data_IF_265832263616
#
_entry.id   IF_265832263616
#
_cell.length_a   1.000
_cell.length_b   1.000
_cell.length_c   1.000
_cell.angle_alpha   90.00
_cell.angle_beta   90.00
_cell.angle_gamma   90.00
#
_symmetry.space_group_name_H-M   'P 1'
#
loop_
_entity.id
_entity.type
_entity.pdbx_description
1 polymer ?
#
# COMPACT_ATOMS: atom_id res chain seq x y z
N UNK A 1 50.46 -9.92 -70.21
CA UNK A 1 51.08 -10.92 -69.85
C UNK A 1 50.46 -11.21 -68.57
N UNK A 2 50.18 -12.26 -68.07
CA UNK A 2 50.75 -12.78 -66.62
C UNK A 2 50.61 -12.25 -65.20
N UNK A 3 49.20 -12.82 -64.93
CA UNK A 3 49.47 -13.89 -63.90
C UNK A 3 50.30 -13.59 -62.35
N UNK A 4 49.48 -13.36 -61.17
CA UNK A 4 49.72 -14.16 -59.94
C UNK A 4 51.07 -13.94 -58.91
N UNK A 5 50.84 -13.81 -57.91
CA UNK A 5 50.88 -14.31 -56.69
C UNK A 5 50.73 -13.52 -55.13
N UNK A 6 49.71 -13.67 -54.55
CA UNK A 6 50.10 -14.57 -53.10
C UNK A 6 50.29 -13.64 -52.30
N UNK A 7 49.20 -12.99 -51.36
CA UNK A 7 49.63 -13.88 -49.70
C UNK A 7 48.40 -13.51 -48.68
N UNK A 8 47.88 -14.44 -48.30
CA UNK A 8 46.61 -14.16 -47.22
C UNK A 8 47.14 -13.33 -46.10
N UNK A 9 46.50 -12.47 -45.27
CA UNK A 9 46.84 -13.23 -43.79
C UNK A 9 45.31 -12.31 -42.95
N UNK A 10 44.85 -12.94 -42.51
CA UNK A 10 43.60 -13.26 -41.91
C UNK A 10 43.51 -12.06 -40.64
N UNK A 11 42.69 -10.60 -40.96
CA UNK A 11 42.39 -10.00 -39.93
C UNK A 11 40.70 -10.35 -39.34
N UNK A 12 40.47 -11.49 -38.75
CA UNK A 12 39.37 -11.77 -38.20
C UNK A 12 39.62 -10.95 -36.59
N UNK A 13 39.22 -9.91 -36.55
CA UNK A 13 38.91 -9.24 -35.25
C UNK A 13 37.28 -9.19 -35.16
N UNK A 14 37.39 -9.91 -34.42
CA UNK A 14 35.94 -10.23 -33.35
C UNK A 14 35.34 -8.69 -32.63
N UNK A 15 34.36 -8.24 -33.43
CA UNK A 15 33.57 -7.28 -32.94
C UNK A 15 32.23 -8.09 -32.47
N UNK A 16 32.93 -8.34 -30.99
CA UNK A 16 32.27 -9.01 -29.68
C UNK A 16 31.16 -7.90 -29.59
N UNK A 17 29.53 -8.45 -30.22
CA UNK A 17 28.51 -7.61 -29.72
C UNK A 17 28.83 -7.67 -28.12
N UNK A 18 28.88 -6.78 -27.57
CA UNK A 18 28.13 -6.34 -26.40
C UNK A 18 26.74 -6.02 -25.93
N UNK A 19 25.87 -7.52 -26.29
CA UNK A 19 24.71 -7.60 -25.77
C UNK A 19 24.14 -7.45 -24.62
N UNK A 20 24.70 -6.37 -24.06
CA UNK A 20 23.53 -5.59 -22.38
C UNK A 20 22.36 -6.70 -22.65
N UNK A 21 22.17 -7.89 -21.75
CA UNK A 21 20.95 -8.09 -21.47
C UNK A 21 20.63 -7.03 -20.50
N UNK A 22 19.67 -5.90 -21.42
CA UNK A 22 19.17 -5.41 -19.96
C UNK A 22 17.72 -6.08 -19.78
N UNK A 23 18.20 -6.66 -18.69
CA UNK A 23 17.39 -7.40 -17.54
C UNK A 23 16.25 -7.04 -17.27
N UNK A 24 15.47 -6.84 -18.01
CA UNK A 24 14.09 -5.99 -17.95
C UNK A 24 13.44 -6.67 -16.37
N UNK A 25 14.28 -5.78 -15.46
CA UNK A 25 13.41 -5.61 -14.06
C UNK A 25 11.99 -5.43 -13.59
N UNK A 26 10.94 -5.64 -14.67
CA UNK A 26 9.56 -5.71 -14.65
C UNK A 26 8.98 -6.05 -13.19
N UNK A 27 9.15 -4.90 -12.53
CA UNK A 27 8.40 -5.11 -11.01
C UNK A 27 8.05 -3.49 -10.21
N UNK A 28 7.51 -2.35 -11.44
CA UNK A 28 7.39 -1.16 -10.67
C UNK A 28 6.10 -1.07 -11.32
N UNK A 29 4.89 -1.55 -10.55
CA UNK A 29 3.80 -0.86 -10.39
C UNK A 29 3.25 -0.30 -9.04
N UNK A 30 4.01 0.71 -8.41
CA UNK A 30 2.96 0.66 -7.38
C UNK A 30 3.43 -0.41 -6.09
N UNK A 31 4.35 -1.62 -6.06
CA UNK A 31 4.83 -2.59 -4.63
C UNK A 31 3.93 -2.18 -3.75
N UNK A 32 4.24 -0.43 -2.76
CA UNK A 32 3.86 -0.44 -1.53
C UNK A 32 2.17 -0.38 -1.88
N UNK A 33 2.13 0.24 -2.98
CA UNK A 33 -0.02 0.29 -3.16
C UNK A 33 -0.63 -1.17 -2.57
N UNK A 34 0.07 -1.77 -3.37
CA UNK A 34 -0.09 -3.50 -3.34
C UNK A 34 -0.23 -4.16 -2.17
N UNK A 35 1.07 -3.92 -1.34
CA UNK A 35 1.31 -4.65 0.15
C UNK A 35 0.13 -4.60 0.65
N UNK A 36 -0.15 -5.49 1.63
CA UNK A 36 -1.43 -5.23 2.49
C UNK A 36 -1.19 -5.82 4.02
N UNK A 37 0.27 -6.49 4.29
CA UNK A 37 0.89 -6.69 5.23
C UNK A 37 2.39 -6.31 5.72
N UNK A 38 2.99 -6.44 6.76
CA UNK A 38 4.22 -5.70 6.90
C UNK A 38 5.30 -6.59 6.20
N UNK A 39 5.26 -7.15 6.53
CA UNK A 39 5.99 -8.52 5.26
C UNK A 39 6.06 -8.15 3.40
N UNK A 40 4.77 -7.75 3.39
CA UNK A 40 4.48 -7.48 2.06
C UNK A 40 5.26 -5.82 1.68
N UNK A 41 4.84 -5.30 2.62
CA UNK A 41 5.84 -4.08 2.76
C UNK A 41 7.55 -3.99 2.60
N UNK A 42 7.91 -4.75 3.77
CA UNK A 42 9.04 -5.17 3.88
C UNK A 42 9.68 -6.00 2.28
N UNK A 43 8.96 -6.73 1.60
CA UNK A 43 9.42 -7.54 0.66
C UNK A 43 9.28 -6.21 -0.84
N UNK A 44 8.43 -4.92 -0.81
CA UNK A 44 8.91 -4.05 -1.80
C UNK A 44 9.85 -2.97 -1.20
N UNK A 45 9.94 -2.49 -0.42
CA UNK A 45 11.26 -1.92 0.63
C UNK A 45 12.94 -2.81 -0.29
N UNK A 46 13.14 -3.95 -0.37
CA UNK A 46 14.04 -4.97 -0.26
C UNK A 46 14.18 -4.77 -2.00
N UNK A 47 13.10 -5.01 -2.84
CA UNK A 47 13.17 -5.24 -3.95
C UNK A 47 13.36 -3.73 -4.78
N UNK A 48 12.84 -2.86 -4.01
CA UNK A 48 13.31 -1.30 -4.71
C UNK A 48 14.81 -1.00 -4.45
N UNK A 49 15.22 -1.39 -3.26
CA UNK A 49 16.68 -1.61 -2.57
C UNK A 49 17.94 -2.84 -3.85
N UNK A 50 16.90 -3.55 -4.68
CA UNK A 50 17.65 -4.43 -5.69
C UNK A 50 18.25 -5.73 -5.16
N UNK A 51 17.87 -5.53 -3.55
CA UNK A 51 18.27 -7.42 -2.80
C UNK A 51 17.28 -8.06 -2.96
N UNK A 52 15.81 -8.08 -3.79
CA UNK A 52 15.04 -8.66 -4.14
C UNK A 52 15.15 -9.88 -5.33
N UNK A 53 16.61 -10.20 -5.82
CA UNK A 53 16.80 -10.69 -7.00
C UNK A 53 16.39 -12.43 -7.00
N UNK A 54 16.54 -13.03 -5.74
CA UNK A 54 16.35 -14.36 -5.26
C UNK A 54 15.02 -14.78 -4.46
N UNK A 55 13.97 -13.41 -4.52
CA UNK A 55 12.87 -13.50 -3.46
C UNK A 55 11.61 -14.19 -4.65
N UNK A 56 10.84 -15.01 -4.68
CA UNK A 56 9.63 -15.13 -5.61
C UNK A 56 8.92 -14.04 -6.31
N UNK A 57 8.36 -14.06 -7.44
CA UNK A 57 7.63 -13.19 -7.38
C UNK A 57 6.50 -12.23 -6.34
N UNK A 58 6.09 -11.56 -6.30
CA UNK A 58 5.61 -10.71 -5.45
C UNK A 58 4.04 -11.62 -4.83
N UNK A 59 3.39 -12.23 -6.07
CA UNK A 59 2.25 -12.89 -5.86
C UNK A 59 2.44 -13.91 -5.41
N UNK A 60 3.91 -14.73 -6.05
CA UNK A 60 4.00 -16.52 -4.91
C UNK A 60 4.66 -16.27 -3.83
N UNK A 61 5.02 -14.65 -3.35
CA UNK A 61 5.64 -14.76 -2.01
C UNK A 61 4.31 -14.40 -0.87
N UNK A 62 3.12 -13.63 -1.29
CA UNK A 62 1.86 -13.31 -0.42
C UNK A 62 1.35 -14.53 -0.28
N UNK A 63 1.34 -16.02 -1.19
CA UNK A 63 0.55 -17.20 -1.05
C UNK A 63 1.41 -17.84 -0.07
N UNK A 64 2.72 -17.42 0.67
CA UNK A 64 3.02 -17.90 1.66
C UNK A 64 3.00 -17.39 3.06
N UNK A 65 2.82 -18.29 4.39
CA UNK A 65 2.55 -18.14 5.41
C UNK A 65 3.27 -17.13 5.74
N UNK A 66 3.16 -15.95 7.36
CA UNK A 66 3.88 -15.38 7.83
C UNK A 66 4.90 -15.92 7.93
N UNK A 67 5.23 -16.75 8.67
CA UNK A 67 6.92 -17.59 9.06
C UNK A 67 7.65 -17.93 7.72
N UNK A 68 7.22 -18.42 6.36
CA UNK A 68 7.61 -18.45 5.21
C UNK A 68 7.88 -17.27 4.51
N UNK A 69 6.84 -16.01 4.84
CA UNK A 69 7.38 -14.79 4.19
C UNK A 69 8.39 -14.11 4.78
N UNK A 70 8.74 -14.35 6.52
CA UNK A 70 9.82 -13.39 6.60
C UNK A 70 11.20 -14.61 6.37
N UNK A 71 11.17 -15.65 6.73
CA UNK A 71 12.28 -16.25 6.51
C UNK A 71 12.85 -16.44 5.14
N UNK A 72 11.85 -15.86 3.87
CA UNK A 72 12.53 -14.90 2.13
C UNK A 72 12.86 -14.40 2.40
N UNK A 73 12.65 -13.43 3.37
CA UNK A 73 12.89 -11.94 3.72
C UNK A 73 13.91 -11.96 4.40
N UNK A 74 14.48 -13.14 5.38
CA UNK A 74 15.17 -12.45 6.48
C UNK A 74 16.66 -12.03 6.06
N UNK A 75 17.25 -12.44 5.01
CA UNK A 75 18.72 -12.30 4.25
C UNK A 75 18.75 -11.34 3.24
N UNK A 76 17.70 -10.71 2.86
CA UNK A 76 17.81 -9.76 1.95
C UNK A 76 17.29 -8.75 2.47
N UNK A 77 16.80 -8.71 3.94
CA UNK A 77 15.96 -7.41 4.50
C UNK A 77 16.99 -7.04 5.63
N UNK A 78 18.45 -7.94 5.88
CA UNK A 78 19.79 -7.60 6.41
C UNK A 78 20.38 -6.96 6.00
N UNK A 79 20.56 -7.09 4.33
CA UNK A 79 21.71 -6.79 3.55
C UNK A 79 20.96 -5.30 3.13
N UNK A 80 19.62 -5.07 3.65
CA UNK A 80 18.94 -3.91 2.85
C UNK A 80 18.90 -3.21 4.29
N UNK A 81 19.77 -3.47 5.12
CA UNK A 81 19.65 -2.26 6.62
C UNK A 81 18.25 -2.79 7.23
N UNK A 82 17.34 -3.78 6.93
CA UNK A 82 15.59 -3.61 7.42
C UNK A 82 16.49 -4.64 8.87
N UNK A 83 15.85 -3.78 9.65
CA UNK A 83 15.79 -4.80 10.77
C UNK A 83 14.32 -5.70 10.86
N UNK A 84 14.41 -6.88 10.46
CA UNK A 84 13.12 -7.53 10.25
C UNK A 84 12.43 -8.43 11.50
N UNK A 85 11.05 -8.09 11.99
CA UNK A 85 10.31 -8.30 12.71
C UNK A 85 10.09 -10.09 12.55
N UNK A 86 10.60 -11.11 13.06
CA UNK A 86 10.29 -12.63 13.09
C UNK A 86 8.96 -12.77 14.26
N UNK A 87 8.38 -13.39 13.03
CA UNK A 87 6.76 -14.25 13.86
C UNK A 87 7.11 -14.73 14.89
N UNK A 88 6.71 -13.92 16.49
CA UNK A 88 6.51 -15.39 17.83
C UNK A 88 6.09 -16.44 17.47
N UNK A 89 6.91 -16.87 18.00
CA UNK A 89 6.21 -18.33 18.12
C UNK A 89 5.21 -18.38 18.82
N UNK A 90 4.19 -19.04 18.81
CA UNK A 90 3.23 -19.24 19.75
C UNK A 90 3.76 -20.18 20.78
N UNK A 91 4.38 -19.58 21.61
CA UNK A 91 4.21 -20.30 22.69
C UNK A 91 3.22 -21.32 23.57
N UNK A 92 2.81 -22.45 23.21
CA UNK A 92 1.59 -23.20 23.50
C UNK A 92 1.74 -22.96 24.95
N UNK A 93 0.62 -21.60 25.48
CA UNK A 93 0.18 -21.50 26.53
C UNK A 93 -0.34 -22.98 27.50
N UNK A 94 0.44 -23.81 28.47
CA UNK A 94 0.09 -24.55 29.00
C UNK A 94 -1.29 -24.55 29.36
N UNK A 95 -2.78 -25.12 28.41
CA UNK A 95 -4.06 -25.25 28.68
C UNK A 95 -4.13 -25.77 30.06
N UNK A 96 -4.50 -24.80 31.17
CA UNK A 96 -5.18 -25.49 32.21
C UNK A 96 -6.71 -25.99 31.92
N UNK A 97 -6.98 -26.94 31.94
CA UNK A 97 -7.73 -28.40 31.29
C UNK A 97 -8.99 -27.06 32.12
N UNK A 98 -10.27 -27.16 31.14
CA UNK A 98 -11.33 -26.91 31.17
C UNK A 98 -11.98 -27.83 30.13
N UNK A 99 -13.13 -28.52 30.57
CA UNK A 99 -13.32 -29.64 29.71
C UNK A 99 -14.87 -28.71 29.62
N UNK A 100 -15.31 -28.71 28.12
CA UNK A 100 -16.05 -28.24 27.54
C UNK A 100 -16.36 -28.60 25.80
N UNK A 101 -17.09 -29.55 25.31
CA UNK A 101 -17.20 -29.89 24.01
C UNK A 101 -17.51 -29.15 22.63
N UNK A 102 -17.04 -29.60 21.65
CA UNK A 102 -17.24 -29.74 20.34
C UNK A 102 -18.29 -28.35 19.89
N UNK A 103 -17.27 -28.11 18.50
CA UNK A 103 -17.86 -28.37 17.25
C UNK A 103 -16.45 -26.75 16.35
N UNK A 104 -16.39 -27.38 14.99
CA UNK A 104 -15.75 -27.17 14.02
C UNK A 104 -16.77 -26.11 13.37
N UNK A 105 -15.67 -24.41 13.39
CA UNK A 105 -15.43 -23.62 12.05
C UNK A 105 -14.70 -22.54 12.48
N UNK A 106 -13.40 -22.51 12.14
CA UNK A 106 -12.74 -21.50 12.16
C UNK A 106 -12.85 -20.25 11.56
N UNK A 107 -14.29 -19.70 11.24
CA UNK A 107 -14.47 -18.36 10.23
C UNK A 107 -14.10 -17.76 11.28
N UNK A 108 -12.50 -17.12 11.13
CA UNK A 108 -12.76 -15.72 11.88
C UNK A 108 -13.88 -14.80 11.49
N UNK A 109 -14.97 -14.53 12.03
CA UNK A 109 -15.98 -13.92 12.22
C UNK A 109 -15.37 -12.36 12.60
N UNK A 110 -14.88 -11.77 11.79
CA UNK A 110 -14.63 -10.56 12.36
C UNK A 110 -16.33 -9.69 11.97
N UNK A 111 -16.87 -10.17 13.57
CA UNK A 111 -18.09 -9.42 13.43
C UNK A 111 -17.56 -7.75 13.51
N UNK A 112 -18.59 -6.99 12.34
CA UNK A 112 -19.00 -5.97 11.93
C UNK A 112 -18.63 -5.56 13.46
N UNK A 113 -17.89 -4.77 14.07
CA UNK A 113 -18.15 -3.84 15.05
C UNK A 113 -17.35 -2.76 14.73
N UNK A 114 -18.06 -1.98 13.90
CA UNK A 114 -17.55 -0.63 13.31
C UNK A 114 -19.72 0.05 13.97
N UNK A 115 -19.33 -0.65 15.03
CA UNK A 115 -20.99 0.02 15.99
C UNK A 115 -20.73 1.34 16.15
N UNK A 116 -21.56 2.45 15.49
CA UNK A 116 -21.49 4.00 15.95
C UNK A 116 -21.46 3.66 16.98
N UNK A 117 -21.02 5.32 17.51
CA UNK A 117 -21.18 6.22 18.85
C UNK A 117 -20.13 7.47 18.98
N UNK A 118 -20.06 7.61 17.82
CA UNK A 118 -19.99 9.59 18.14
C UNK A 118 -20.87 9.82 16.31
N UNK A 119 -21.83 10.37 16.38
CA UNK A 119 -23.07 11.16 15.65
C UNK A 119 -22.90 9.86 14.03
N UNK A 120 -24.25 9.47 14.17
CA UNK A 120 -25.00 8.71 12.91
C UNK A 120 -24.88 9.82 11.95
N UNK A 121 -23.95 9.48 11.02
CA UNK A 121 -23.60 11.03 10.47
C UNK A 121 -24.39 11.92 9.81
N UNK A 122 -25.18 13.19 10.38
CA UNK A 122 -26.20 13.82 9.57
C UNK A 122 -26.15 13.94 7.71
N UNK A 123 -24.74 14.26 7.58
CA UNK A 123 -24.07 14.11 6.56
C UNK A 123 -24.92 13.21 5.26
N UNK A 124 -25.19 11.93 5.31
CA UNK A 124 -25.75 10.69 4.93
C UNK A 124 -27.38 11.47 4.34
N UNK A 125 -28.23 11.72 4.77
CA UNK A 125 -29.66 12.10 4.84
C UNK A 125 -29.79 12.66 3.75
N UNK A 126 -28.88 13.83 3.08
CA UNK A 126 -28.89 14.62 2.24
C UNK A 126 -27.81 14.48 1.16
N UNK A 127 -27.15 13.31 0.92
CA UNK A 127 -26.18 13.12 -0.08
C UNK A 127 -26.92 11.81 -0.75
N UNK A 128 -26.57 11.28 -1.93
CA UNK A 128 -26.84 10.75 -3.11
C UNK A 128 -25.82 10.62 -3.92
N UNK A 129 -25.44 9.26 -4.79
CA UNK A 129 -24.45 8.85 -5.55
C UNK A 129 -25.54 9.51 -7.08
N UNK A 130 -24.45 10.61 -7.94
CA UNK A 130 -24.77 11.25 -9.08
C UNK A 130 -23.74 10.56 -9.97
N UNK A 131 -23.54 9.51 -10.96
CA UNK A 131 -22.25 8.93 -11.34
C UNK A 131 -21.36 9.03 -10.91
N UNK A 132 -20.36 9.65 -11.43
CA UNK A 132 -18.78 9.69 -10.60
C UNK A 132 -19.19 10.66 -9.72
N UNK A 133 -19.51 11.10 -8.65
CA UNK A 133 -20.18 12.08 -7.85
C UNK A 133 -20.95 11.58 -6.69
N UNK A 134 -20.56 12.11 -5.31
CA UNK A 134 -21.79 12.03 -4.52
C UNK A 134 -22.22 13.85 -3.91
N UNK A 135 -23.93 13.88 -4.08
CA UNK A 135 -24.43 15.27 -4.35
C UNK A 135 -25.11 15.36 -3.47
N UNK A 136 -24.72 16.41 -2.52
CA UNK A 136 -25.60 16.69 -1.14
C UNK A 136 -26.35 17.98 -1.59
N UNK A 137 -26.85 18.10 -0.65
CA UNK A 137 -27.65 19.57 -0.47
C UNK A 137 -27.17 20.88 -1.25
N UNK A 138 -25.87 21.03 -0.23
CA UNK A 138 -24.86 22.24 -1.31
C UNK A 138 -23.54 21.98 -1.33
N UNK A 139 -23.50 20.63 -1.50
CA UNK A 139 -21.85 20.27 -1.64
C UNK A 139 -21.88 19.01 -2.95
N UNK A 140 -20.91 19.19 -3.55
CA UNK A 140 -20.70 18.18 -4.64
C UNK A 140 -19.61 17.66 -4.49
N UNK A 141 -19.33 16.44 -4.71
CA UNK A 141 -17.46 15.53 -4.15
C UNK A 141 -17.98 14.61 -5.39
N UNK A 142 -16.85 15.15 -6.01
CA UNK A 142 -16.21 14.36 -7.66
C UNK A 142 -15.19 13.15 -7.57
N UNK A 143 -15.22 11.78 -8.08
CA UNK A 143 -14.52 10.74 -7.83
C UNK A 143 -13.37 11.29 -8.71
N UNK A 144 -12.34 11.28 -7.70
CA UNK A 144 -11.03 11.21 -7.83
C UNK A 144 -10.03 10.43 -7.95
N UNK A 145 -9.22 10.02 -8.88
CA UNK A 145 -8.40 9.09 -9.37
C UNK A 145 -7.18 9.46 -9.14
N UNK A 146 -6.15 8.86 -9.39
CA UNK A 146 -4.76 9.32 -9.92
C UNK A 146 -4.29 10.71 -11.03
N UNK A 147 -3.09 11.32 -10.20
CA UNK A 147 -2.72 12.61 -11.31
C UNK A 147 -1.72 12.48 -12.00
N UNK A 148 -1.58 12.49 -13.27
CA UNK A 148 0.08 12.75 -14.02
C UNK A 148 0.61 13.94 -13.33
N UNK A 149 1.53 13.47 -13.42
CA UNK A 149 3.19 14.45 -12.79
C UNK A 149 3.00 16.23 -13.23
N UNK A 150 2.85 16.40 -13.95
CA UNK A 150 2.13 17.84 -14.66
C UNK A 150 1.22 18.67 -13.99
N UNK A 151 0.09 18.28 -13.42
CA UNK A 151 -1.07 18.56 -13.03
C UNK A 151 -0.89 18.86 -11.31
N UNK A 152 0.30 18.32 -10.76
CA UNK A 152 0.84 18.20 -9.74
C UNK A 152 1.38 19.70 -8.62
N UNK A 153 0.93 20.00 -7.68
CA UNK A 153 1.42 21.05 -7.11
C UNK A 153 3.13 20.64 -7.12
N UNK A 154 3.53 22.26 -7.04
CA UNK A 154 5.13 22.23 -7.24
C UNK A 154 5.59 21.57 -5.96
N UNK A 155 6.89 20.95 -6.31
CA UNK A 155 6.96 20.20 -4.70
C UNK A 155 6.37 19.20 -3.98
N UNK A 156 5.27 18.51 -4.75
CA UNK A 156 4.55 17.69 -4.27
C UNK A 156 5.47 16.05 -4.55
N UNK A 157 6.25 16.03 -5.24
CA UNK A 157 7.13 14.65 -5.48
C UNK A 157 7.96 15.18 -5.00
N UNK A 158 8.84 16.51 -4.12
CA UNK A 158 9.92 17.11 -3.41
C UNK A 158 10.44 15.46 -2.37
N UNK A 159 11.28 15.68 -2.21
CA UNK A 159 12.05 14.77 -0.76
C UNK A 159 11.53 15.24 0.53
N UNK A 160 11.13 16.81 0.45
CA UNK A 160 10.63 17.68 1.68
C UNK A 160 8.87 16.87 1.99
N UNK A 161 8.45 16.59 0.85
CA UNK A 161 6.88 16.21 1.04
C UNK A 161 7.27 14.69 2.06
N UNK A 162 6.64 15.17 2.93
CA UNK A 162 6.46 13.70 3.94
C UNK A 162 5.33 13.28 4.17
N UNK A 163 4.78 12.13 4.56
CA UNK A 163 4.14 11.40 5.13
C UNK A 163 3.40 12.02 6.36
N UNK A 164 3.75 12.30 7.65
CA UNK A 164 3.72 12.86 8.33
C UNK A 164 2.62 12.60 9.56
N UNK A 165 2.84 10.88 9.49
CA UNK A 165 1.89 10.47 10.70
C UNK A 165 2.37 10.98 12.42
N UNK A 166 1.66 11.22 13.03
CA UNK A 166 1.76 11.36 14.27
C UNK A 166 2.14 9.94 14.81
N UNK A 167 3.35 9.93 15.72
CA UNK A 167 3.68 8.11 16.26
C UNK A 167 2.49 8.52 17.52
N UNK A 168 1.80 6.63 17.66
CA UNK A 168 1.17 6.63 18.50
C UNK A 168 1.98 5.69 19.80
N UNK A 169 1.68 6.70 20.66
CA UNK A 169 2.09 6.34 22.10
C UNK A 169 1.59 6.07 23.60
N UNK A 170 0.12 5.65 23.31
CA UNK A 170 -0.59 5.45 24.13
C UNK A 170 -0.72 3.78 24.10
N UNK A 171 -1.85 3.33 24.97
CA UNK A 171 -1.64 1.82 25.17
C UNK A 171 -2.95 1.45 24.34
N UNK A 172 -2.66 0.34 23.84
CA UNK A 172 -3.60 -0.44 22.53
C UNK A 172 -4.73 -0.74 23.00
N UNK A 173 -5.16 -1.07 24.53
CA UNK A 173 -6.29 -1.47 25.17
C UNK A 173 -7.51 0.21 25.46
N UNK A 174 -6.97 1.10 25.34
CA UNK A 174 -7.75 2.00 24.78
C UNK A 174 -8.51 2.20 23.78
N UNK A 175 -9.44 1.73 23.50
CA UNK A 175 -10.26 1.93 22.18
C UNK A 175 -10.30 2.83 21.59
N UNK A 176 -10.92 4.01 22.38
CA UNK A 176 -11.26 5.45 22.09
C UNK A 176 -9.92 5.78 21.62
N UNK A 177 -8.57 6.09 22.30
CA UNK A 177 -7.87 6.63 21.97
C UNK A 177 -6.81 6.05 20.49
N UNK A 178 -7.43 4.82 20.62
CA UNK A 178 -6.80 4.11 18.88
C UNK A 178 -7.78 4.88 18.12
N UNK A 179 -8.79 4.81 18.07
CA UNK A 179 -9.92 5.22 17.72
C UNK A 179 -9.80 6.70 16.82
N UNK A 180 -9.53 7.42 18.05
CA UNK A 180 -9.42 9.04 17.38
C UNK A 180 -7.71 8.68 16.83
N UNK A 181 -6.73 8.25 16.99
CA UNK A 181 -5.41 8.32 16.21
C UNK A 181 -5.46 7.55 15.04
N UNK A 182 -6.60 6.32 14.57
CA UNK A 182 -6.77 6.00 13.31
C UNK A 182 -7.43 7.09 12.45
N UNK A 183 -8.86 7.48 12.64
CA UNK A 183 -9.33 8.88 12.33
C UNK A 183 -8.38 9.95 11.99
N UNK A 184 -7.55 10.78 12.38
CA UNK A 184 -6.61 11.79 12.26
C UNK A 184 -5.52 10.96 10.96
N UNK A 185 -4.88 10.34 11.75
CA UNK A 185 -3.60 9.39 10.86
C UNK A 185 -4.48 9.08 9.24
N UNK A 186 -5.58 8.28 9.30
CA UNK A 186 -6.42 8.03 8.11
C UNK A 186 -6.55 9.07 6.92
N UNK A 187 -6.95 10.26 7.39
CA UNK A 187 -6.95 11.35 6.87
C UNK A 187 -5.96 11.90 6.80
N UNK A 188 -4.68 12.11 7.55
CA UNK A 188 -3.54 12.17 6.57
C UNK A 188 -2.77 11.51 5.67
N UNK A 189 -2.94 10.26 5.67
CA UNK A 189 -2.60 9.59 4.30
C UNK A 189 -3.47 9.69 3.29
N UNK A 190 -4.72 9.80 3.27
CA UNK A 190 -5.77 10.70 1.64
C UNK A 190 -5.28 11.57 1.47
N UNK A 191 -4.97 12.53 2.23
CA UNK A 191 -4.63 13.93 1.95
C UNK A 191 -3.54 13.71 1.52
N UNK A 192 -2.51 13.01 1.83
CA UNK A 192 -0.91 12.80 1.17
C UNK A 192 -0.84 12.09 -0.19
N UNK A 193 -1.91 10.90 -0.17
CA UNK A 193 -1.89 10.48 -1.28
C UNK A 193 -2.61 11.02 -2.33
N UNK A 194 -3.68 11.86 -2.11
CA UNK A 194 -3.86 12.97 -2.76
C UNK A 194 -3.01 13.64 -3.59
N UNK A 195 -2.12 14.50 -2.78
CA UNK A 195 -1.53 15.36 -2.83
C UNK A 195 -0.28 15.13 -3.24
N UNK A 196 0.31 13.82 -3.97
CA UNK A 196 1.15 13.32 -4.73
C UNK A 196 0.34 12.83 -6.44
N UNK A 197 -0.70 12.85 -6.51
CA UNK A 197 -1.70 12.38 -7.50
C UNK A 197 -1.96 10.65 -7.67
N UNK A 198 -1.78 9.91 -6.21
CA UNK A 198 -2.15 8.70 -5.95
C UNK A 198 -3.78 8.28 -5.91
N UNK A 199 -4.39 9.35 -5.86
CA UNK A 199 -5.81 8.87 -4.86
C UNK A 199 -6.80 7.71 -5.88
N UNK A 200 -6.59 7.18 -6.62
CA UNK A 200 -6.77 6.07 -7.69
C UNK A 200 -6.51 4.54 -6.96
N UNK A 201 -5.59 4.56 -5.89
CA UNK A 201 -4.87 3.66 -5.59
C UNK A 201 -4.44 3.79 -3.66
N UNK A 202 -5.63 4.44 -3.20
CA UNK A 202 -5.78 4.15 -1.83
C UNK A 202 -6.49 3.34 -1.30
N UNK A 203 -5.78 2.92 0.23
CA UNK A 203 -6.10 1.46 1.00
C UNK A 203 -7.40 2.39 1.86
N UNK A 204 -8.67 1.16 2.05
CA UNK A 204 -9.46 1.57 2.44
C UNK A 204 -9.38 1.97 4.41
N UNK A 205 -10.25 2.34 4.93
CA UNK A 205 -9.59 2.88 6.27
C UNK A 205 -9.43 1.62 6.99
N UNK A 206 -10.52 0.23 6.94
CA UNK A 206 -10.10 -0.94 7.64
C UNK A 206 -8.63 -1.55 7.24
N UNK A 207 -8.26 -1.43 6.04
CA UNK A 207 -6.75 -1.93 5.44
C UNK A 207 -6.15 -1.43 6.40
N UNK A 208 -6.11 0.20 6.17
CA UNK A 208 -5.46 1.35 7.52
C UNK A 208 -5.09 0.66 8.42
N UNK A 209 -6.11 0.44 9.19
CA UNK A 209 -6.36 0.25 11.06
C UNK A 209 -5.98 -1.36 11.25
N UNK A 210 -6.36 -2.24 9.84
CA UNK A 210 -5.53 -3.26 10.26
C UNK A 210 -3.97 -3.56 9.97
N UNK A 211 -3.70 -2.79 9.30
CA UNK A 211 -2.16 -2.14 9.35
C UNK A 211 -1.27 -1.84 10.35
N UNK A 212 -2.48 -0.88 11.14
CA UNK A 212 -1.21 -0.51 12.38
C UNK A 212 -1.61 -1.47 13.05
N UNK A 213 -2.43 -2.18 13.63
CA UNK A 213 -2.59 -3.36 14.18
C UNK A 213 -1.51 -4.39 14.12
N UNK A 214 -0.65 -4.83 13.18
CA UNK A 214 -0.21 -5.92 12.69
C UNK A 214 1.32 -5.07 12.69
N UNK A 215 1.40 -3.63 12.62
CA UNK A 215 2.97 -3.13 12.68
C UNK A 215 2.96 -3.15 14.20
N UNK A 216 2.10 -2.47 15.07
CA UNK A 216 2.60 -2.27 16.50
C UNK A 216 2.68 -3.72 17.29
N UNK A 217 1.43 -4.58 16.85
CA UNK A 217 1.73 -5.55 17.50
C UNK A 217 3.17 -6.85 17.72
N UNK A 218 3.70 -6.40 16.34
CA UNK A 218 4.99 -6.36 15.44
C UNK A 218 6.17 -5.63 16.68
N UNK A 219 5.60 -4.75 17.41
CA UNK A 219 6.96 -3.32 17.49
C UNK A 219 7.46 -2.98 16.90
N UNK A 220 6.88 -3.10 15.45
CA UNK A 220 7.33 -1.98 14.40
C UNK A 220 6.89 -0.51 14.08
N UNK A 221 7.17 0.91 14.22
CA UNK A 221 6.69 1.90 14.07
C UNK A 221 5.96 2.06 12.87
N UNK A 222 4.58 2.46 13.58
CA UNK A 222 3.61 2.47 12.01
C UNK A 222 3.87 3.93 11.46
N UNK A 223 4.19 4.86 11.81
CA UNK A 223 4.80 6.23 11.58
C UNK A 223 5.44 6.06 10.28
N UNK A 224 7.11 5.58 11.10
CA UNK A 224 7.71 5.63 10.12
C UNK A 224 8.04 4.20 8.91
N UNK A 225 6.94 3.47 8.99
CA UNK A 225 7.07 2.54 7.85
C UNK A 225 6.21 3.17 6.89
N UNK A 226 5.11 3.67 7.49
CA UNK A 226 4.53 4.72 6.21
C UNK A 226 5.12 5.96 5.82
N UNK A 227 5.90 6.30 6.63
CA UNK A 227 7.08 7.46 6.21
C UNK A 227 7.57 6.87 4.99
N UNK A 228 8.32 5.81 5.13
CA UNK A 228 9.28 4.84 4.17
C UNK A 228 8.66 4.50 3.21
N UNK A 229 7.22 4.16 3.23
CA UNK A 229 6.63 3.81 2.23
C UNK A 229 6.11 4.98 1.06
N UNK A 230 5.79 6.39 2.02
CA UNK A 230 5.34 7.20 0.82
C UNK A 230 6.70 7.77 -0.02
N UNK A 231 8.07 7.80 0.83
CA UNK A 231 9.27 8.00 0.38
C UNK A 231 9.12 7.27 -1.68
N UNK A 232 9.03 5.86 -0.94
CA UNK A 232 9.36 5.32 -2.37
C UNK A 232 8.20 5.42 -3.48
N UNK A 233 6.72 5.65 -2.81
CA UNK A 233 5.61 5.79 -3.60
C UNK A 233 6.07 6.98 -4.18
N UNK A 234 6.30 8.21 -3.80
CA UNK A 234 7.25 8.97 -4.59
C UNK A 234 7.90 9.43 -5.25
N UNK A 235 9.11 8.31 -5.27
CA UNK A 235 10.58 7.56 -6.15
C UNK A 235 9.82 6.94 -7.10
N UNK A 236 8.79 6.38 -6.68
CA UNK A 236 8.12 5.52 -8.30
C UNK A 236 7.30 6.50 -9.42
N UNK A 237 6.46 7.53 -8.83
CA UNK A 237 5.56 8.60 -9.09
C UNK A 237 6.40 9.17 -10.03
N UNK A 238 7.39 9.54 -9.96
CA UNK A 238 8.63 10.66 -10.41
C UNK A 238 8.59 9.85 -11.54
N UNK A 239 8.94 8.56 -12.29
CA UNK A 239 9.79 7.42 -13.34
C UNK A 239 8.18 7.14 -13.85
N UNK A 240 7.33 7.50 -13.57
CA UNK A 240 5.91 6.29 -13.89
C UNK A 240 4.48 7.15 -14.38
N UNK A 241 3.98 6.96 -15.42
CA UNK A 241 2.75 7.90 -15.66
C UNK A 241 1.81 6.80 -15.08
N UNK A 242 0.82 7.47 -14.58
CA UNK A 242 -0.85 6.60 -14.17
C UNK A 242 -2.08 7.07 -14.94
N UNK A 243 -2.91 6.21 -14.88
CA UNK A 243 -4.25 6.10 -15.37
C UNK A 243 -4.68 6.96 -14.58
N UNK A 244 -5.01 8.07 -14.95
CA UNK A 244 -5.85 9.59 -14.52
C UNK A 244 -7.40 8.88 -14.62
N UNK A 245 -7.92 7.65 -15.45
CA UNK A 245 -9.19 7.44 -15.21
C UNK A 245 -9.55 6.94 -14.17
N UNK A 246 -10.65 7.68 -13.64
CA UNK A 246 -11.60 7.15 -12.63
C UNK A 246 -13.20 6.58 -12.97
N UNK A 247 -13.29 5.60 -12.77
CA UNK A 247 -14.91 5.30 -12.71
C UNK A 247 -14.86 4.03 -11.21
N UNK A 248 -16.26 4.61 -11.28
CA UNK A 248 -17.42 3.34 -10.41
C UNK A 248 -17.54 2.26 -11.38
N UNK A 249 -16.47 1.40 -11.42
CA UNK A 249 -16.39 -0.06 -11.76
C UNK A 249 -17.28 -1.55 -10.78
N UNK A 250 -17.50 -1.02 -9.60
CA UNK A 250 -17.80 -2.06 -8.76
C UNK A 250 -19.50 -1.18 -7.99
N UNK A 251 -20.53 -1.99 -7.13
CA UNK A 251 -21.25 -1.58 -6.23
C UNK A 251 -20.84 -0.53 -5.27
N UNK A 252 -21.41 0.81 -5.32
CA UNK A 252 -21.03 0.92 -3.87
C UNK A 252 -22.59 1.54 -2.87
N UNK A 253 -22.26 1.19 -1.61
CA UNK A 253 -23.46 2.41 -0.92
C UNK A 253 -22.69 2.73 -0.13
N UNK A 254 -23.69 3.98 0.62
CA UNK A 254 -23.64 4.81 1.03
C UNK A 254 -23.04 4.64 2.57
N UNK A 255 -23.49 3.22 3.03
CA UNK A 255 -22.98 3.14 3.93
C UNK A 255 -21.60 2.81 4.40
N UNK A 256 -20.88 2.66 3.59
CA UNK A 256 -19.63 1.91 2.89
C UNK A 256 -18.81 3.62 2.98
N UNK A 257 -19.51 4.53 2.99
CA UNK A 257 -18.91 5.67 2.95
C UNK A 257 -18.56 6.34 3.98
N UNK A 258 -17.25 7.15 4.15
CA UNK A 258 -16.66 8.14 5.52
C UNK A 258 -16.71 9.21 5.44
N UNK A 259 -17.39 10.34 5.87
CA UNK A 259 -16.79 11.50 5.73
C UNK A 259 -15.54 11.71 6.69
N UNK A 260 -14.30 12.36 5.58
CA UNK A 260 -13.25 12.18 6.87
C UNK A 260 -12.93 14.22 6.96
N UNK A 261 -13.18 14.71 5.72
CA UNK A 261 -13.34 16.30 5.89
C UNK A 261 -14.25 16.99 5.51
N UNK A 262 -14.38 18.25 5.31
CA UNK A 262 -15.03 18.67 4.47
C UNK A 262 -14.83 18.82 2.91
N UNK A 263 -13.61 18.62 2.62
CA UNK A 263 -12.79 18.37 1.64
C UNK A 263 -13.16 16.62 0.82
N UNK A 264 -13.41 15.68 1.76
CA UNK A 264 -12.73 14.05 1.19
C UNK A 264 -14.05 13.30 1.74
N UNK A 265 -14.73 12.73 0.93
CA UNK A 265 -15.74 11.52 1.25
C UNK A 265 -14.56 9.66 0.96
N UNK A 266 -14.96 9.19 1.81
CA UNK A 266 -14.18 7.66 1.13
C UNK A 266 -14.77 6.74 1.11
N UNK A 267 -15.13 6.28 0.14
CA UNK A 267 -16.25 4.78 -0.17
C UNK A 267 -15.37 3.75 0.21
N UNK A 268 -15.56 2.48 0.63
CA UNK A 268 -14.82 1.39 0.28
C UNK A 268 -15.64 0.32 -0.43
N UNK A 269 -15.21 -0.15 -1.07
CA UNK A 269 -15.84 -1.64 -1.98
C UNK A 269 -14.77 -2.53 -1.76
N UNK A 270 -15.12 -3.83 -2.49
CA UNK A 270 -14.59 -5.27 -2.19
C UNK A 270 -13.26 -4.89 -3.27
N UNK A 271 -12.17 -4.74 -2.54
CA UNK A 271 -10.64 -4.76 -3.32
C UNK A 271 -10.29 -3.29 -3.80
N UNK A 272 -10.87 -2.32 -3.59
CA UNK A 272 -10.61 -0.85 -4.16
C UNK A 272 -11.46 -0.01 -3.34
N UNK A 273 -10.97 1.22 -2.95
CA UNK A 273 -11.31 2.50 -1.58
C UNK A 273 -11.11 3.87 -3.01
N UNK A 274 -12.49 4.06 -2.95
CA UNK A 274 -12.88 5.38 -3.69
C UNK A 274 -12.75 6.50 -3.07
N UNK A 275 -12.26 7.66 -3.46
CA UNK A 275 -12.24 8.91 -3.17
C UNK A 275 -13.07 10.15 -4.00
N UNK A 276 -13.85 10.72 -3.37
CA UNK A 276 -14.83 11.83 -3.58
C UNK A 276 -14.28 13.20 -3.15
N UNK A 277 -13.77 14.46 -3.95
CA UNK A 277 -13.09 15.00 -3.32
C UNK A 277 -14.48 16.41 -3.91
N UNK A 278 -14.59 17.40 -3.13
CA UNK A 278 -15.37 18.32 -2.75
C UNK A 278 -14.67 19.52 -4.69
N UNK A 279 -15.76 19.75 -5.61
CA UNK A 279 -15.21 20.62 -6.50
C UNK A 279 -15.16 21.70 -6.07
#
# INVERSE_FOLDING_TARGET
MLKRALLNIFCVSMVLPLFLWAGVASAKSFCFVKAETYYEHVYCEVSSKGNGRHLPDFYDFRKNDPLIQALLLKKPAARSGITLAMPRKKTKSVISKVKGGAKKNGQINVKRHVSQQRGQSSWRHNCEFDDNAIVCATKRYVLTGNKNNNTLKEGALSKSNRMGLAPYRQRLDNKADVNDYLVSSYQRYIEKMLAIGLGGVTMSSGKFAFLFHDLTNRGVSFDERFETMYRYLIKDKKAIRVNERASIDRPLSMDRCLYLSDNIITCAATQKNFLFVRA
#
